data_IF_024956462823
#
_entry.id   IF_024956462823
#
_cell.length_a   1.000
_cell.length_b   1.000
_cell.length_c   1.000
_cell.angle_alpha   90.00
_cell.angle_beta   90.00
_cell.angle_gamma   90.00
#
_symmetry.space_group_name_H-M   'P 1'
#
loop_
_entity.id
_entity.type
_entity.pdbx_description
1 polymer ?
#
# COMPACT_ATOMS: atom_id res chain seq x y z
N UNK A 1 -72.38 21.01 11.43
CA UNK A 1 -71.81 20.36 12.57
C UNK A 1 -71.38 18.91 12.57
N UNK A 2 -70.02 18.77 13.02
CA UNK A 2 -68.96 17.81 12.63
C UNK A 2 -68.04 18.48 13.91
N UNK A 3 -68.02 17.10 14.76
CA UNK A 3 -67.59 16.77 16.11
C UNK A 3 -65.79 16.65 15.69
N UNK A 4 -65.23 17.52 16.76
CA UNK A 4 -63.49 17.26 16.52
C UNK A 4 -63.32 16.63 17.56
N UNK A 5 -63.04 15.50 17.64
CA UNK A 5 -61.97 14.55 18.80
C UNK A 5 -60.50 14.30 18.42
N UNK A 6 -60.46 15.08 19.85
CA UNK A 6 -58.61 15.18 20.02
C UNK A 6 -58.56 13.83 20.87
N UNK A 7 -57.23 13.34 20.09
CA UNK A 7 -56.31 12.15 20.70
C UNK A 7 -54.85 12.66 21.12
N UNK A 8 -54.79 12.59 22.59
CA UNK A 8 -53.37 13.14 22.71
C UNK A 8 -52.37 11.07 23.29
N UNK A 9 -51.57 11.45 22.41
CA UNK A 9 -50.55 10.17 22.48
C UNK A 9 -49.23 10.20 23.26
N UNK A 10 -49.44 9.42 24.57
CA UNK A 10 -48.43 9.81 25.48
C UNK A 10 -47.51 8.80 25.00
N UNK A 11 -46.13 9.28 25.34
CA UNK A 11 -45.17 9.09 24.87
C UNK A 11 -44.63 8.19 26.20
N UNK A 12 -44.12 6.81 26.04
CA UNK A 12 -43.68 5.83 26.67
C UNK A 12 -42.19 5.97 27.28
N UNK A 13 -42.09 6.03 28.07
CA UNK A 13 -40.64 6.16 29.12
C UNK A 13 -40.36 4.56 29.39
N UNK A 14 -39.23 4.17 28.79
CA UNK A 14 -38.86 3.22 29.21
C UNK A 14 -37.81 3.08 30.34
N UNK A 15 -38.14 2.27 31.66
CA UNK A 15 -37.25 2.65 32.66
C UNK A 15 -35.67 1.80 32.22
N UNK A 16 -34.41 2.18 33.33
CA UNK A 16 -32.87 1.87 32.76
C UNK A 16 -32.84 0.31 33.04
N UNK A 17 -32.09 -0.87 32.57
CA UNK A 17 -31.53 -2.20 32.89
C UNK A 17 -30.91 -1.80 33.93
N UNK A 18 -30.71 -3.24 35.09
CA UNK A 18 -30.57 -3.51 36.12
C UNK A 18 -28.73 -3.74 35.95
N UNK A 19 -28.27 -3.42 36.80
CA UNK A 19 -26.19 -3.42 37.09
C UNK A 19 -26.04 -4.93 37.33
N UNK A 20 -24.88 -5.37 36.71
CA UNK A 20 -24.36 -6.65 36.55
C UNK A 20 -23.55 -6.80 37.71
N UNK A 21 -23.29 -7.81 38.22
CA UNK A 21 -22.71 -7.91 39.31
C UNK A 21 -21.45 -8.24 39.57
N UNK A 22 -20.86 -7.73 40.66
CA UNK A 22 -19.77 -7.71 41.31
C UNK A 22 -18.38 -8.71 41.12
N UNK A 23 -17.36 -8.01 40.49
CA UNK A 23 -16.07 -9.20 40.06
C UNK A 23 -15.19 -9.55 41.43
N UNK A 24 -15.38 -10.65 41.62
CA UNK A 24 -14.45 -10.90 42.86
C UNK A 24 -12.55 -10.89 42.48
N UNK A 25 -11.77 -10.68 43.40
CA UNK A 25 -10.57 -10.34 43.69
C UNK A 25 -10.02 -11.64 43.74
N UNK A 26 -9.09 -11.97 43.04
CA UNK A 26 -7.95 -12.59 43.13
C UNK A 26 -6.35 -11.84 43.18
N UNK A 27 -6.28 -11.99 44.37
CA UNK A 27 -4.46 -11.32 44.91
C UNK A 27 -3.91 -12.00 44.98
N UNK A 28 -2.64 -11.54 44.34
CA UNK A 28 -1.38 -12.44 44.06
C UNK A 28 -0.47 -11.56 44.81
N UNK A 29 0.55 -11.67 45.81
CA UNK A 29 1.28 -10.59 46.93
C UNK A 29 2.48 -11.13 45.45
N UNK A 30 3.77 -10.05 46.24
CA UNK A 30 4.59 -10.02 44.68
C UNK A 30 5.94 -10.64 46.07
N UNK A 31 7.29 -11.49 45.23
CA UNK A 31 8.32 -11.69 45.87
C UNK A 31 9.12 -10.69 45.03
N UNK A 32 9.59 -10.51 46.42
CA UNK A 32 11.42 -9.54 46.19
C UNK A 32 12.29 -10.31 46.49
N UNK A 33 13.75 -9.91 45.54
CA UNK A 33 14.77 -9.93 45.88
C UNK A 33 15.49 -9.71 44.67
N UNK A 34 16.41 -8.42 44.82
CA UNK A 34 17.72 -8.37 45.40
C UNK A 34 18.54 -8.64 43.87
N UNK A 35 19.66 -7.65 43.57
CA UNK A 35 20.88 -8.19 42.65
C UNK A 35 21.86 -8.07 44.08
N UNK A 36 23.05 -8.40 43.63
CA UNK A 36 24.39 -7.86 43.36
C UNK A 36 25.38 -7.69 42.06
N UNK A 37 25.93 -6.83 42.29
CA UNK A 37 27.07 -6.07 41.55
C UNK A 37 28.07 -7.32 41.42
N UNK A 38 28.66 -7.29 40.50
CA UNK A 38 29.94 -7.35 40.18
C UNK A 38 30.97 -7.29 38.67
N UNK A 39 31.75 -6.65 38.03
CA UNK A 39 32.78 -7.01 37.08
C UNK A 39 33.51 -8.17 36.58
N UNK A 40 33.79 -8.32 35.22
CA UNK A 40 35.29 -8.56 35.20
C UNK A 40 34.99 -8.93 33.01
N UNK A 41 35.59 -7.90 32.62
CA UNK A 41 36.19 -7.88 31.24
C UNK A 41 36.63 -8.70 30.75
N UNK A 42 36.35 -9.36 29.27
CA UNK A 42 37.43 -10.07 28.53
C UNK A 42 37.58 -9.67 27.18
N UNK A 43 38.65 -9.40 26.62
CA UNK A 43 38.38 -8.98 25.29
C UNK A 43 39.01 -10.12 24.58
N UNK A 44 38.58 -10.41 23.45
CA UNK A 44 38.69 -11.28 22.20
C UNK A 44 39.04 -10.52 20.83
N UNK A 45 40.12 -10.00 20.60
CA UNK A 45 40.24 -9.62 19.33
C UNK A 45 41.10 -10.95 18.47
N UNK A 46 40.53 -11.31 17.05
CA UNK A 46 41.05 -12.47 16.70
C UNK A 46 41.28 -11.37 15.11
N UNK A 47 42.40 -11.77 14.71
CA UNK A 47 43.17 -10.28 13.40
C UNK A 47 43.14 -11.68 12.00
N UNK A 48 42.71 -10.40 11.26
CA UNK A 48 42.53 -11.40 9.72
C UNK A 48 44.04 -11.41 9.37
N UNK A 49 45.21 -12.56 8.38
CA UNK A 49 45.84 -13.00 7.99
C UNK A 49 45.81 -13.07 6.29
N UNK A 50 46.28 -12.12 5.47
CA UNK A 50 46.42 -12.09 4.14
C UNK A 50 47.37 -13.03 3.85
N UNK A 51 47.21 -13.79 2.74
CA UNK A 51 47.88 -14.57 1.96
C UNK A 51 48.63 -14.21 0.50
N UNK A 52 49.62 -14.58 -0.70
CA UNK A 52 49.81 -13.83 -1.40
C UNK A 52 49.96 -14.11 -2.86
N UNK A 53 50.01 -13.50 -3.79
CA UNK A 53 49.74 -14.10 -5.54
C UNK A 53 51.30 -14.91 -5.79
N UNK A 54 50.75 -15.51 -6.96
CA UNK A 54 51.95 -15.70 -7.78
C UNK A 54 51.58 -17.04 -8.80
N UNK A 55 51.85 -16.64 -10.14
CA UNK A 55 52.35 -18.24 -10.78
C UNK A 55 51.51 -18.82 -11.95
N UNK A 56 51.84 -18.36 -13.03
CA UNK A 56 51.09 -18.55 -14.57
C UNK A 56 52.06 -20.05 -15.06
N UNK A 57 51.84 -21.10 -15.17
CA UNK A 57 51.81 -22.29 -16.39
C UNK A 57 50.53 -22.92 -17.15
N UNK A 58 50.81 -23.09 -18.25
CA UNK A 58 49.96 -23.88 -19.25
C UNK A 58 51.69 -25.01 -20.02
N UNK A 59 51.18 -25.91 -20.40
CA UNK A 59 50.50 -26.68 -21.22
C UNK A 59 49.82 -27.65 -21.36
N UNK A 60 48.85 -28.26 -22.48
CA UNK A 60 48.80 -29.53 -23.22
C UNK A 60 47.33 -30.21 -23.32
N UNK A 61 46.61 -29.89 -23.92
CA UNK A 61 46.32 -31.27 -25.13
C UNK A 61 45.40 -32.61 -24.17
N UNK A 62 44.12 -33.14 -24.65
CA UNK A 62 43.92 -33.88 -25.57
C UNK A 62 42.14 -34.38 -25.73
N UNK A 63 41.58 -34.09 -26.58
CA UNK A 63 40.34 -35.38 -27.25
C UNK A 63 39.14 -34.95 -25.84
N UNK A 64 37.43 -34.88 -26.76
CA UNK A 64 36.85 -35.07 -27.96
C UNK A 64 35.84 -34.47 -27.87
N UNK A 65 35.22 -34.17 -29.45
CA UNK A 65 33.76 -33.49 -28.94
C UNK A 65 33.07 -34.68 -29.69
N UNK A 66 31.71 -34.07 -29.43
CA UNK A 66 30.60 -35.03 -30.25
C UNK A 66 29.95 -34.12 -31.09
N UNK A 67 29.62 -34.26 -32.46
CA UNK A 67 29.01 -33.55 -33.23
C UNK A 67 27.77 -32.91 -33.37
N UNK A 68 27.63 -31.23 -33.59
CA UNK A 68 26.99 -30.80 -33.97
C UNK A 68 26.17 -30.80 -35.39
N UNK A 69 25.26 -30.75 -35.23
CA UNK A 69 24.23 -31.00 -36.76
C UNK A 69 23.86 -29.62 -36.75
N UNK A 70 24.38 -29.15 -38.04
CA UNK A 70 24.40 -27.80 -38.89
C UNK A 70 22.96 -27.47 -39.65
N UNK A 71 21.78 -27.30 -38.36
CA UNK A 71 20.61 -26.83 -39.07
C UNK A 71 21.23 -25.48 -39.77
N UNK A 72 20.69 -25.44 -41.36
CA UNK A 72 21.18 -23.83 -41.92
C UNK A 72 20.15 -22.80 -41.64
N UNK A 73 20.93 -22.10 -41.49
CA UNK A 73 20.63 -20.10 -41.59
C UNK A 73 19.88 -20.38 -43.29
N UNK A 74 18.71 -19.94 -42.68
CA UNK A 74 18.02 -18.75 -44.08
C UNK A 74 17.36 -17.35 -42.84
N UNK A 75 18.38 -16.46 -44.33
CA UNK A 75 18.11 -15.02 -43.54
C UNK A 75 16.90 -14.86 -43.98
N UNK A 76 16.14 -14.59 -42.74
CA UNK A 76 15.04 -13.43 -42.89
C UNK A 76 15.27 -12.07 -41.81
N UNK A 77 15.52 -11.40 -42.44
CA UNK A 77 15.99 -9.75 -41.54
C UNK A 77 14.85 -9.40 -41.05
N UNK A 78 14.80 -8.66 -39.31
CA UNK A 78 14.15 -8.24 -38.85
C UNK A 78 14.49 -8.54 -37.23
N UNK A 79 15.23 -7.66 -36.53
CA UNK A 79 15.87 -7.82 -35.18
C UNK A 79 14.66 -7.56 -33.86
N UNK A 80 13.71 -7.89 -34.54
CA UNK A 80 12.82 -7.63 -33.25
C UNK A 80 11.04 -7.06 -33.43
N UNK A 81 10.50 -6.59 -33.35
CA UNK A 81 8.89 -6.58 -33.22
C UNK A 81 8.92 -5.23 -33.82
N UNK A 82 8.41 -4.95 -35.54
CA UNK A 82 8.63 -3.73 -35.63
C UNK A 82 7.94 -2.54 -35.11
N UNK A 83 8.20 -1.25 -34.78
CA UNK A 83 7.49 -0.52 -34.18
C UNK A 83 5.96 -0.27 -34.32
N UNK A 84 5.36 -0.75 -35.42
CA UNK A 84 4.00 -0.96 -35.87
C UNK A 84 3.47 -1.81 -35.28
N UNK A 85 4.33 -3.38 -35.11
CA UNK A 85 3.33 -4.46 -34.46
C UNK A 85 3.53 -4.04 -32.78
N UNK A 86 4.67 -3.82 -32.05
CA UNK A 86 5.05 -3.18 -30.56
C UNK A 86 3.96 -2.26 -30.78
N UNK A 87 3.59 -1.12 -31.17
CA UNK A 87 2.26 -0.23 -31.15
C UNK A 87 1.60 -1.10 -30.68
N UNK A 88 0.66 -1.91 -31.56
CA UNK A 88 -0.40 -2.48 -31.62
C UNK A 88 -0.62 -3.44 -30.85
N UNK A 89 0.26 -4.13 -30.29
CA UNK A 89 0.59 -5.16 -29.29
C UNK A 89 0.45 -4.39 -27.77
N UNK A 90 1.15 -3.20 -27.80
CA UNK A 90 1.02 -1.95 -26.25
C UNK A 90 -0.70 -1.96 -26.57
N UNK A 91 -0.94 -0.95 -27.66
CA UNK A 91 -2.75 -0.82 -27.43
C UNK A 91 -3.57 -1.54 -26.96
N UNK A 92 -3.54 -3.08 -27.85
CA UNK A 92 -4.02 -4.28 -27.03
C UNK A 92 -3.89 -4.10 -25.76
N UNK A 93 -2.65 -4.95 -25.26
CA UNK A 93 -2.50 -4.88 -23.69
C UNK A 93 -3.66 -3.62 -22.68
N UNK A 94 -3.30 -2.49 -23.19
CA UNK A 94 -4.08 -1.37 -22.70
C UNK A 94 -5.54 -1.31 -22.53
N UNK A 95 -6.02 -2.09 -23.49
CA UNK A 95 -7.42 -2.57 -23.70
C UNK A 95 -7.88 -3.39 -22.84
N UNK A 96 -7.08 -4.60 -22.99
CA UNK A 96 -7.35 -5.93 -22.48
C UNK A 96 -7.22 -6.02 -20.79
N UNK A 97 -6.05 -6.02 -20.68
CA UNK A 97 -5.32 -6.31 -18.97
C UNK A 97 -6.35 -5.41 -17.80
N UNK A 98 -6.95 -4.29 -18.38
CA UNK A 98 -8.15 -3.42 -16.96
C UNK A 98 -9.38 -4.78 -17.10
N UNK A 99 -9.41 -5.03 -18.02
CA UNK A 99 -10.87 -6.40 -18.03
C UNK A 99 -10.38 -7.51 -17.04
N UNK A 100 -8.94 -7.78 -17.08
CA UNK A 100 -8.62 -8.95 -16.34
C UNK A 100 -9.80 -10.06 -15.33
N UNK A 101 -10.14 -9.16 -14.48
CA UNK A 101 -11.00 -9.59 -13.41
C UNK A 101 -12.62 -9.21 -13.53
N UNK A 102 -12.97 -8.30 -14.52
CA UNK A 102 -14.22 -7.95 -15.04
C UNK A 102 -15.16 -9.62 -15.67
N UNK A 103 -16.16 -8.65 -16.30
CA UNK A 103 -17.16 -9.92 -16.80
C UNK A 103 -16.57 -9.85 -18.58
N UNK A 104 -16.12 -8.95 -18.85
CA UNK A 104 -15.38 -8.52 -20.33
C UNK A 104 -14.45 -9.98 -20.34
N UNK A 105 -13.22 -10.13 -19.34
CA UNK A 105 -12.71 -11.08 -19.35
C UNK A 105 -11.34 -10.68 -20.29
N UNK A 106 -10.15 -11.54 -19.98
CA UNK A 106 -9.00 -11.58 -21.07
C UNK A 106 -9.34 -12.16 -22.67
N UNK A 107 -9.25 -11.30 -23.77
CA UNK A 107 -9.32 -11.89 -25.12
C UNK A 107 -8.22 -13.34 -24.84
N UNK A 108 -8.69 -14.49 -25.34
CA UNK A 108 -7.99 -15.84 -24.95
C UNK A 108 -7.44 -15.63 -26.78
N UNK A 109 -7.94 -15.28 -27.64
CA UNK A 109 -6.98 -14.82 -29.31
C UNK A 109 -5.85 -14.73 -29.26
N UNK A 110 -5.02 -13.43 -28.58
CA UNK A 110 -4.32 -12.84 -28.54
C UNK A 110 -3.04 -13.82 -28.20
N UNK A 111 -3.56 -15.09 -27.57
CA UNK A 111 -2.87 -15.98 -26.94
C UNK A 111 -1.86 -17.20 -27.30
N UNK A 112 -1.03 -17.97 -27.39
CA UNK A 112 -0.50 -18.98 -27.34
C UNK A 112 -1.67 -19.98 -26.61
N UNK A 113 -1.70 -21.23 -27.16
CA UNK A 113 -2.40 -22.44 -26.43
C UNK A 113 -1.07 -22.03 -25.19
N UNK A 114 0.27 -22.52 -25.27
CA UNK A 114 1.10 -22.87 -24.82
C UNK A 114 1.73 -21.69 -23.84
N UNK A 115 1.52 -20.58 -23.12
CA UNK A 115 1.36 -19.90 -22.57
C UNK A 115 2.30 -20.08 -21.18
N UNK A 116 3.49 -19.51 -21.04
CA UNK A 116 4.00 -19.82 -19.74
C UNK A 116 3.88 -18.80 -18.84
N UNK A 117 2.85 -18.85 -18.05
CA UNK A 117 2.63 -17.52 -16.87
C UNK A 117 4.06 -18.21 -15.38
N UNK A 118 4.29 -16.94 -15.06
CA UNK A 118 5.28 -17.32 -13.80
C UNK A 118 4.25 -16.01 -12.31
N UNK A 119 4.75 -16.68 -11.10
CA UNK A 119 4.72 -15.13 -10.53
C UNK A 119 5.76 -15.55 -9.34
N UNK A 120 5.98 -15.28 -8.36
CA UNK A 120 7.03 -15.50 -7.16
C UNK A 120 5.71 -16.86 -6.34
N UNK A 121 4.72 -17.04 -6.51
CA UNK A 121 3.82 -17.92 -6.44
C UNK A 121 2.96 -19.24 -6.59
N UNK A 122 2.97 -19.20 -7.81
CA UNK A 122 2.03 -19.52 -9.24
C UNK A 122 2.70 -19.82 -10.02
N UNK A 123 2.62 -20.89 -10.83
CA UNK A 123 3.16 -20.96 -12.65
C UNK A 123 2.09 -21.81 -12.98
N UNK A 124 2.20 -21.66 -14.31
CA UNK A 124 0.96 -22.25 -15.31
C UNK A 124 1.80 -22.32 -16.44
N UNK A 125 1.51 -23.45 -17.44
CA UNK A 125 2.23 -23.53 -18.57
C UNK A 125 1.18 -23.57 -19.81
N UNK A 126 -0.16 -23.50 -19.60
CA UNK A 126 -1.64 -23.37 -20.52
C UNK A 126 -2.18 -22.07 -20.28
N UNK A 127 -2.65 -20.98 -20.86
CA UNK A 127 -3.58 -20.55 -20.87
C UNK A 127 -4.87 -21.04 -20.03
N UNK A 128 -5.31 -22.28 -20.13
CA UNK A 128 -6.53 -22.56 -20.02
C UNK A 128 -6.18 -22.31 -18.39
N UNK A 129 -5.04 -22.98 -17.63
CA UNK A 129 -4.78 -23.10 -15.94
C UNK A 129 -4.39 -21.30 -15.49
N UNK A 130 -4.20 -20.53 -16.59
CA UNK A 130 -4.22 -19.26 -16.30
C UNK A 130 -5.48 -18.78 -16.29
N UNK A 131 -6.62 -18.96 -17.26
CA UNK A 131 -7.55 -18.23 -17.08
C UNK A 131 -8.51 -18.76 -15.54
N UNK A 132 -8.51 -20.40 -15.18
CA UNK A 132 -8.80 -20.76 -13.96
C UNK A 132 -8.10 -20.57 -13.02
N UNK A 133 -7.12 -19.91 -12.67
CA UNK A 133 -6.52 -19.26 -11.65
C UNK A 133 -7.01 -18.13 -11.59
N UNK A 134 -7.83 -17.36 -12.63
CA UNK A 134 -8.32 -15.51 -12.75
C UNK A 134 -9.65 -16.37 -12.14
N UNK A 135 -10.39 -16.91 -12.21
CA UNK A 135 -11.49 -17.37 -11.94
C UNK A 135 -11.70 -17.93 -10.44
N UNK A 136 -10.54 -18.50 -9.72
CA UNK A 136 -10.25 -18.76 -8.21
C UNK A 136 -10.07 -17.52 -7.35
N UNK A 137 -9.44 -16.79 -8.03
CA UNK A 137 -9.42 -15.26 -7.70
C UNK A 137 -10.33 -14.70 -7.35
N UNK A 138 -11.26 -14.41 -8.65
CA UNK A 138 -12.00 -13.99 -8.53
C UNK A 138 -13.42 -14.45 -7.99
N UNK A 139 -13.44 -15.77 -7.43
CA UNK A 139 -13.95 -16.12 -6.42
C UNK A 139 -14.05 -16.08 -5.25
N UNK A 140 -12.72 -15.96 -4.40
CA UNK A 140 -11.93 -15.73 -3.27
C UNK A 140 -11.74 -13.95 -2.71
N UNK A 141 -11.55 -13.22 -3.74
CA UNK A 141 -11.29 -12.19 -3.69
C UNK A 141 -12.51 -11.39 -4.33
N UNK A 142 -12.12 -9.78 -3.90
CA UNK A 142 -12.79 -8.79 -5.13
C UNK A 142 -11.04 -7.88 -5.70
N UNK A 143 -10.67 -8.65 -6.67
CA UNK A 143 -9.47 -7.84 -7.19
C UNK A 143 -10.65 -6.61 -8.27
N UNK A 144 -9.10 -5.26 -7.92
CA UNK A 144 -9.17 -4.16 -8.63
C UNK A 144 -7.89 -4.05 -9.24
N UNK A 145 -7.95 -4.19 -10.56
CA UNK A 145 -6.22 -3.90 -11.38
C UNK A 145 -6.11 -2.68 -12.52
N UNK A 146 -5.29 -1.76 -11.69
CA UNK A 146 -4.84 -0.71 -12.33
C UNK A 146 -3.66 -1.10 -13.59
N UNK A 147 -3.72 -0.99 -14.43
CA UNK A 147 -2.79 -0.53 -15.30
C UNK A 147 -2.00 0.57 -15.56
N UNK A 148 -0.85 1.00 -15.06
CA UNK A 148 0.04 2.36 -15.04
C UNK A 148 0.66 2.65 -16.74
N UNK A 149 1.15 1.71 -16.96
CA UNK A 149 2.12 1.73 -18.54
C UNK A 149 2.06 0.30 -18.45
N UNK A 150 2.53 0.53 -20.33
CA UNK A 150 3.22 -0.78 -21.33
C UNK A 150 3.93 -0.18 -22.20
N UNK A 151 4.81 -1.15 -22.50
CA UNK A 151 6.41 -0.68 -23.16
C UNK A 151 6.92 -1.98 -23.64
N UNK A 152 6.98 -1.37 -25.33
CA UNK A 152 8.74 -2.61 -25.16
C UNK A 152 9.56 -2.23 -24.84
N UNK A 153 10.03 -3.41 -24.14
CA UNK A 153 11.45 -3.57 -23.73
C UNK A 153 12.38 -4.32 -24.11
N UNK A 154 12.29 -5.57 -25.19
CA UNK A 154 13.34 -6.24 -26.03
C UNK A 154 12.46 -6.23 -27.12
N UNK A 155 13.16 -7.30 -28.13
CA UNK A 155 13.29 -7.71 -29.23
C UNK A 155 11.37 -8.24 -29.61
N UNK A 156 11.00 -8.98 -28.69
CA UNK A 156 9.90 -9.26 -28.86
C UNK A 156 9.79 -9.38 -27.30
N UNK A 157 9.62 -8.74 -26.73
CA UNK A 157 9.09 -8.56 -25.40
C UNK A 157 8.63 -7.09 -25.04
N UNK A 158 7.17 -7.29 -24.18
CA UNK A 158 6.38 -5.53 -23.78
C UNK A 158 6.41 -5.90 -22.00
N UNK A 159 6.85 -4.61 -21.49
CA UNK A 159 6.82 -4.80 -19.72
C UNK A 159 5.50 -3.87 -19.86
N UNK A 160 4.75 -4.00 -18.68
CA UNK A 160 3.79 -3.79 -18.01
C UNK A 160 4.00 -3.04 -16.41
N UNK A 161 3.27 -2.09 -16.09
CA UNK A 161 3.58 -1.70 -14.93
C UNK A 161 2.29 -1.20 -14.64
N UNK A 162 1.83 -2.30 -13.24
CA UNK A 162 0.49 -2.20 -12.32
C UNK A 162 0.57 -2.74 -11.17
N UNK A 163 -0.66 -2.16 -10.93
CA UNK A 163 -1.19 -2.25 -9.32
C UNK A 163 -2.37 -2.91 -9.31
N UNK A 164 -2.40 -4.02 -8.60
CA UNK A 164 -3.68 -5.40 -8.04
C UNK A 164 -3.77 -4.54 -6.73
N UNK A 165 -5.11 -4.16 -6.69
CA UNK A 165 -5.81 -5.00 -5.43
C UNK A 165 -6.72 -5.45 -4.74
N UNK A 166 -6.49 -6.91 -4.24
CA UNK A 166 -7.31 -7.86 -3.89
C UNK A 166 -7.83 -7.91 -2.19
N UNK A 167 -9.38 -7.96 -2.82
CA UNK A 167 -9.79 -8.06 -1.12
C UNK A 167 -10.35 -9.38 -0.75
N UNK A 168 -9.99 -9.99 0.22
CA UNK A 168 -10.25 -11.20 0.18
C UNK A 168 -11.41 -11.11 1.26
N UNK A 169 -12.51 -12.38 0.70
CA UNK A 169 -13.72 -12.14 0.66
C UNK A 169 -14.18 -13.06 2.65
N UNK A 170 -13.29 -14.36 2.34
CA UNK A 170 -13.81 -15.08 3.63
C UNK A 170 -13.63 -14.58 4.85
N UNK A 171 -12.56 -13.99 5.17
CA UNK A 171 -12.69 -13.35 6.63
C UNK A 171 -13.09 -12.60 6.83
N UNK A 172 -13.75 -12.50 7.96
CA UNK A 172 -14.81 -11.20 9.02
C UNK A 172 -14.18 -9.94 8.72
N UNK A 173 -12.92 -9.61 8.68
CA UNK A 173 -11.74 -8.37 8.75
C UNK A 173 -11.60 -8.10 6.89
N UNK A 174 -11.80 -8.73 6.03
CA UNK A 174 -11.81 -8.35 4.48
C UNK A 174 -10.58 -7.46 4.09
N UNK A 175 -9.25 -8.49 4.73
CA UNK A 175 -8.17 -7.71 4.38
C UNK A 175 -7.89 -7.54 3.14
N UNK A 176 -6.95 -6.52 2.54
CA UNK A 176 -6.73 -5.74 1.48
C UNK A 176 -5.31 -6.70 1.22
N UNK A 177 -5.15 -7.14 0.24
CA UNK A 177 -4.08 -7.75 -0.27
C UNK A 177 -3.68 -6.85 -1.38
N UNK A 178 -2.25 -6.04 -1.57
CA UNK A 178 -1.69 -4.77 -2.32
C UNK A 178 -0.30 -5.48 -3.14
N UNK A 179 -0.75 -5.80 -4.84
CA UNK A 179 0.80 -6.46 -5.07
C UNK A 179 0.76 -5.40 -6.56
N UNK A 180 1.78 -4.66 -6.19
CA UNK A 180 2.63 -3.54 -7.60
C UNK A 180 3.60 -4.52 -8.24
N UNK A 181 3.94 -4.09 -9.37
CA UNK A 181 4.73 -5.12 -10.19
C UNK A 181 5.13 -4.64 -11.26
N UNK A 182 5.75 -5.16 -11.98
CA UNK A 182 6.03 -5.51 -13.24
C UNK A 182 5.39 -6.47 -13.77
N UNK A 183 4.97 -6.85 -15.30
CA UNK A 183 4.98 -8.11 -16.21
C UNK A 183 5.45 -8.17 -17.15
N UNK A 184 6.55 -8.95 -17.55
CA UNK A 184 6.89 -9.00 -18.93
C UNK A 184 6.46 -10.23 -19.68
N UNK A 185 5.65 -9.47 -20.54
CA UNK A 185 4.94 -10.38 -21.80
C UNK A 185 5.98 -10.69 -23.07
N UNK A 186 6.24 -11.68 -22.92
CA UNK A 186 6.94 -12.21 -24.18
C UNK A 186 6.09 -12.61 -25.65
N UNK A 187 6.05 -12.63 -26.67
CA UNK A 187 5.75 -12.40 -27.96
C UNK A 187 6.24 -13.64 -28.77
N UNK A 188 5.73 -14.20 -29.26
CA UNK A 188 5.71 -15.29 -30.40
C UNK A 188 6.35 -14.62 -31.86
N UNK A 189 7.01 -14.67 -32.37
CA UNK A 189 7.46 -13.76 -33.87
C UNK A 189 7.45 -14.14 -35.15
N UNK A 190 6.67 -15.70 -34.53
CA UNK A 190 5.58 -16.41 -35.71
C UNK A 190 4.66 -15.93 -36.11
N UNK A 191 3.62 -15.46 -35.25
CA UNK A 191 2.34 -15.44 -35.41
C UNK A 191 1.90 -14.42 -34.28
N UNK A 192 2.74 -13.67 -33.71
CA UNK A 192 2.57 -12.02 -32.78
C UNK A 192 1.55 -12.51 -31.45
N UNK A 193 1.20 -13.87 -30.86
CA UNK A 193 0.80 -14.04 -29.65
C UNK A 193 1.81 -13.93 -28.78
N UNK A 194 0.77 -13.83 -27.42
CA UNK A 194 1.45 -13.61 -26.03
C UNK A 194 1.75 -15.31 -25.73
N UNK A 195 3.16 -15.16 -25.25
CA UNK A 195 3.53 -16.59 -24.93
C UNK A 195 4.56 -17.17 -24.16
N UNK A 196 4.73 -15.79 -23.27
CA UNK A 196 4.96 -15.71 -21.90
C UNK A 196 4.61 -14.79 -21.12
N UNK A 197 4.43 -15.09 -19.59
CA UNK A 197 3.96 -13.74 -18.82
C UNK A 197 4.60 -14.10 -17.44
N UNK A 198 5.88 -12.84 -17.13
CA UNK A 198 6.40 -12.93 -15.92
C UNK A 198 6.10 -12.28 -15.26
N UNK A 199 5.28 -12.24 -14.00
CA UNK A 199 4.87 -11.47 -12.96
C UNK A 199 6.04 -10.89 -11.78
N UNK A 200 6.83 -9.84 -11.87
CA UNK A 200 7.79 -9.64 -10.39
C UNK A 200 7.14 -8.41 -9.75
N UNK A 201 7.48 -8.89 -8.05
CA UNK A 201 6.66 -7.50 -7.04
C UNK A 201 7.49 -6.87 -6.90
N UNK A 202 7.37 -5.46 -6.66
CA UNK A 202 8.49 -4.43 -6.02
C UNK A 202 8.71 -5.36 -4.06
N UNK A 203 7.51 -5.95 -3.91
CA UNK A 203 7.77 -6.04 -2.29
C UNK A 203 8.64 -7.26 -1.98
N UNK A 204 8.91 -7.66 -2.89
CA UNK A 204 10.29 -8.98 -2.89
C UNK A 204 11.69 -8.48 -3.85
N UNK A 205 12.36 -9.10 -3.65
CA UNK A 205 13.67 -9.35 -3.60
C UNK A 205 13.74 -10.16 -4.86
N UNK A 206 13.83 -11.65 -3.98
CA UNK A 206 13.09 -12.92 -5.04
C UNK A 206 12.24 -13.08 -5.64
N UNK A 207 12.34 -12.52 -6.93
CA UNK A 207 11.06 -13.22 -7.83
C UNK A 207 11.20 -14.78 -8.69
N UNK A 208 12.13 -15.10 -8.61
CA UNK A 208 11.96 -17.00 -8.85
C UNK A 208 10.53 -17.20 -8.22
N UNK A 209 10.02 -18.20 -8.95
CA UNK A 209 9.26 -19.11 -8.57
C UNK A 209 9.99 -20.64 -8.02
N UNK A 210 9.36 -20.98 -6.33
CA UNK A 210 8.59 -20.51 -5.78
C UNK A 210 9.50 -19.54 -4.52
N UNK A 211 8.75 -18.59 -4.43
CA UNK A 211 9.52 -17.53 -3.82
C UNK A 211 8.87 -17.46 -1.85
N UNK A 212 9.86 -18.14 -1.07
CA UNK A 212 9.46 -17.91 0.60
C UNK A 212 9.05 -16.47 0.84
N UNK A 213 10.57 -15.47 0.29
CA UNK A 213 9.86 -14.26 -0.06
C UNK A 213 8.25 -13.62 -0.32
N UNK A 214 7.78 -13.92 -1.03
CA UNK A 214 6.73 -13.75 -1.69
C UNK A 214 5.53 -14.27 -1.23
N UNK A 215 5.52 -15.59 -0.50
CA UNK A 215 4.64 -16.38 0.66
C UNK A 215 4.85 -15.60 1.64
N UNK A 216 5.58 -15.27 2.24
CA UNK A 216 5.69 -14.27 3.74
C UNK A 216 5.37 -13.09 3.35
N UNK A 217 5.69 -12.07 2.33
CA UNK A 217 4.55 -11.13 2.45
C UNK A 217 3.12 -11.72 2.22
N UNK A 218 2.58 -12.16 1.32
CA UNK A 218 1.17 -12.82 1.28
C UNK A 218 0.31 -12.92 2.91
N UNK A 219 1.57 -13.68 4.02
CA UNK A 219 1.07 -13.59 5.11
C UNK A 219 0.81 -12.52 5.92
N UNK A 220 2.01 -11.51 5.61
CA UNK A 220 1.99 -10.28 6.36
C UNK A 220 0.90 -9.19 5.86
N UNK A 221 0.27 -9.30 4.95
CA UNK A 221 -0.71 -8.16 4.38
C UNK A 221 -1.62 -8.87 5.52
N UNK A 222 -2.17 -10.32 5.86
CA UNK A 222 -3.05 -11.07 6.72
C UNK A 222 -3.78 -10.27 7.45
N UNK A 223 -2.46 -9.44 8.26
CA UNK A 223 -2.46 -8.60 9.61
C UNK A 223 -3.60 -7.83 9.49
N UNK A 224 -4.46 -8.30 10.57
CA UNK A 224 -5.84 -7.17 11.64
C UNK A 224 -5.05 -5.62 11.55
N UNK A 225 -5.74 -4.83 10.76
CA UNK A 225 -5.65 -3.30 11.08
C UNK A 225 -6.91 -3.08 11.35
N UNK A 226 -7.65 -2.53 12.26
CA UNK A 226 -8.88 -2.13 11.94
C UNK A 226 -8.80 -0.75 11.40
N UNK A 227 -9.67 -0.69 10.01
CA UNK A 227 -9.85 0.38 9.52
C UNK A 227 -11.07 0.78 9.70
N UNK A 228 -12.06 1.91 10.53
CA UNK A 228 -13.02 2.29 10.59
C UNK A 228 -13.95 2.33 8.92
N UNK A 229 -15.28 1.95 9.16
CA UNK A 229 -15.91 2.06 8.05
C UNK A 229 -16.37 3.23 7.65
N UNK A 230 -15.82 4.53 7.56
CA UNK A 230 -15.98 5.67 7.58
C UNK A 230 -15.16 6.59 6.19
N UNK A 231 -15.38 7.33 5.37
CA UNK A 231 -15.06 8.22 4.01
C UNK A 231 -13.48 8.29 4.69
N UNK A 232 -13.09 8.21 3.54
CA UNK A 232 -11.39 8.60 3.64
C UNK A 232 -10.99 9.36 2.49
N UNK A 233 -10.18 10.19 2.16
CA UNK A 233 -9.31 10.55 0.63
C UNK A 233 -9.03 9.60 0.12
N UNK A 234 -9.21 9.47 -1.29
CA UNK A 234 -9.28 8.90 -2.26
C UNK A 234 -7.90 8.76 -2.68
N UNK A 235 -7.09 7.57 -2.87
CA UNK A 235 -5.75 7.48 -3.65
C UNK A 235 -5.44 6.48 -4.63
N UNK A 236 -4.93 5.91 -5.41
CA UNK A 236 -3.98 5.17 -5.59
C UNK A 236 -2.87 5.07 -5.65
N UNK A 237 -2.64 3.48 -5.24
CA UNK A 237 -1.34 3.37 -4.62
C UNK A 237 -1.03 2.96 -6.00
N UNK A 238 0.56 3.52 -6.20
CA UNK A 238 1.47 3.33 -7.45
C UNK A 238 2.69 2.73 -7.33
N UNK A 239 3.26 2.31 -6.02
CA UNK A 239 4.06 1.26 -5.69
C UNK A 239 4.13 0.73 -4.17
N UNK A 240 4.29 -0.55 -4.13
CA UNK A 240 4.54 -1.23 -2.93
C UNK A 240 5.81 -1.97 -1.92
N UNK A 241 6.78 -1.42 -1.69
CA UNK A 241 7.90 -1.94 -1.62
C UNK A 241 7.67 -3.16 -0.14
N UNK A 242 8.83 -3.56 0.46
CA UNK A 242 9.02 -4.68 1.52
C UNK A 242 8.64 -3.51 2.52
N UNK A 243 8.89 -1.52 2.43
CA UNK A 243 9.32 -1.07 3.72
C UNK A 243 8.22 0.30 3.89
N UNK A 244 7.60 0.28 2.87
CA UNK A 244 6.67 1.60 2.67
C UNK A 244 5.79 1.57 1.16
N UNK A 245 4.60 2.17 0.89
CA UNK A 245 3.57 2.09 0.21
C UNK A 245 3.89 3.60 -0.36
N UNK A 246 4.00 4.29 -2.18
CA UNK A 246 3.92 5.48 -2.79
C UNK A 246 2.77 5.14 -3.50
N UNK A 247 1.88 6.36 -2.66
CA UNK A 247 0.39 6.54 -3.44
C UNK A 247 0.32 8.25 -3.84
N UNK A 248 -0.42 8.15 -4.84
CA UNK A 248 -1.50 9.28 -5.55
C UNK A 248 -2.35 9.78 -4.72
N UNK A 249 -2.67 10.91 -4.33
CA UNK A 249 -3.96 11.54 -3.64
C UNK A 249 -4.76 12.34 -4.85
N UNK A 250 -6.15 12.30 -4.58
CA UNK A 250 -7.20 13.19 -5.45
C UNK A 250 -7.03 14.24 -4.27
N UNK A 251 -7.10 15.41 -4.54
CA UNK A 251 -7.42 16.87 -4.07
C UNK A 251 -8.45 16.28 -3.27
N UNK A 252 -8.74 17.39 -1.95
CA UNK A 252 -9.40 17.15 -0.78
C UNK A 252 -9.56 18.33 -0.45
N UNK A 253 -10.92 18.77 0.73
CA UNK A 253 -10.66 19.61 1.59
C UNK A 253 -10.41 18.95 3.05
N UNK A 254 -9.88 20.38 3.70
CA UNK A 254 -9.81 19.85 4.94
C UNK A 254 -10.35 20.93 5.76
N UNK A 255 -10.11 21.13 7.30
CA UNK A 255 -10.54 21.98 8.23
C UNK A 255 -9.04 21.86 8.73
N UNK A 256 -8.49 22.75 9.72
CA UNK A 256 -7.06 22.81 9.98
C UNK A 256 -7.48 23.53 11.69
N UNK A 257 -6.84 23.03 12.13
CA UNK A 257 -5.95 24.15 13.52
C UNK A 257 -4.56 23.66 13.81
N UNK A 258 -4.13 24.85 14.71
CA UNK A 258 -3.04 24.91 15.67
C UNK A 258 -2.60 23.80 15.91
N UNK A 259 -1.69 22.82 16.08
CA UNK A 259 -1.43 21.78 16.81
C UNK A 259 -0.02 22.43 17.88
N UNK A 260 0.10 21.63 18.89
CA UNK A 260 0.56 21.97 19.62
C UNK A 260 2.42 20.76 19.50
N UNK A 261 2.24 19.48 19.03
CA UNK A 261 3.14 18.23 18.91
C UNK A 261 2.51 17.05 17.94
N UNK A 262 3.36 16.63 17.24
CA UNK A 262 2.86 15.67 16.05
C UNK A 262 1.94 14.76 17.05
N UNK A 263 2.01 13.95 17.98
CA UNK A 263 1.22 13.25 18.79
C UNK A 263 -0.02 14.41 19.64
N UNK A 264 0.33 15.04 19.73
CA UNK A 264 -0.48 16.90 20.47
C UNK A 264 -1.90 16.00 19.79
N UNK A 265 -3.50 16.94 21.04
CA UNK A 265 -4.45 17.31 20.79
C UNK A 265 -4.92 18.62 21.09
N UNK A 266 -3.92 19.57 20.93
CA UNK A 266 -4.37 20.78 20.88
C UNK A 266 -4.75 21.12 19.54
N UNK A 267 -5.65 21.92 19.43
CA UNK A 267 -6.63 22.23 17.89
C UNK A 267 -7.64 21.13 17.66
N UNK A 268 -7.42 20.10 18.51
CA UNK A 268 -8.30 18.67 17.75
C UNK A 268 -9.45 19.22 18.49
N UNK A 269 -9.78 19.74 19.62
CA UNK A 269 -11.30 20.45 19.99
C UNK A 269 -12.35 21.41 19.17
N UNK A 270 -11.18 22.14 18.58
CA UNK A 270 -11.14 23.40 17.55
C UNK A 270 -12.20 22.75 16.03
N UNK A 271 -10.95 21.69 15.43
CA UNK A 271 -11.52 21.04 14.20
C UNK A 271 -12.89 20.10 14.30
N UNK A 272 -12.60 19.54 15.70
CA UNK A 272 -14.17 18.65 16.20
C UNK A 272 -15.37 19.68 16.55
N UNK A 273 -14.88 20.80 17.02
CA UNK A 273 -16.44 21.76 17.41
C UNK A 273 -16.69 22.22 16.17
N UNK A 274 -15.75 22.19 14.95
CA UNK A 274 -16.42 22.72 13.45
C UNK A 274 -17.22 21.94 12.71
N UNK A 275 -16.87 20.88 12.98
CA UNK A 275 -17.68 19.36 12.34
C UNK A 275 -19.19 19.12 13.14
N UNK A 276 -19.26 19.66 14.32
CA UNK A 276 -19.79 19.20 15.44
C UNK A 276 -20.68 20.42 15.57
N UNK A 277 -20.81 21.46 14.89
CA UNK A 277 -21.67 22.58 14.66
C UNK A 277 -20.96 23.60 15.27
N UNK A 278 -20.14 23.88 15.74
CA UNK A 278 -19.15 25.39 15.49
C UNK A 278 -18.90 26.27 14.49
N UNK A 279 -19.75 26.68 13.96
CA UNK A 279 -19.62 26.97 12.84
C UNK A 279 -21.15 27.58 12.44
N UNK A 280 -21.03 28.96 11.70
CA UNK A 280 -21.64 30.10 11.31
C UNK A 280 -23.76 29.17 10.83
N UNK A 281 -23.46 28.06 10.74
CA UNK A 281 -24.90 27.46 10.59
C UNK A 281 -25.33 26.44 11.45
N UNK A 282 -24.45 26.07 12.42
CA UNK A 282 -24.56 24.92 13.44
C UNK A 282 -24.68 23.20 12.79
N UNK A 283 -24.32 23.79 11.73
CA UNK A 283 -24.16 22.44 10.76
C UNK A 283 -23.74 21.19 11.29
N UNK A 284 -23.71 20.04 10.99
CA UNK A 284 -23.34 19.00 11.73
C UNK A 284 -22.70 18.07 10.56
N UNK A 285 -21.35 18.51 10.52
CA UNK A 285 -20.58 17.86 9.45
C UNK A 285 -20.12 16.29 9.69
N UNK A 286 -20.20 15.07 8.47
CA UNK A 286 -19.99 13.76 9.08
C UNK A 286 -18.62 13.60 9.35
N UNK A 287 -17.65 12.84 10.36
CA UNK A 287 -16.50 12.43 10.51
C UNK A 287 -16.16 11.64 9.20
N UNK A 288 -14.80 11.44 9.27
CA UNK A 288 -13.94 11.14 8.43
C UNK A 288 -12.65 10.84 9.07
N UNK A 289 -11.98 10.02 8.13
CA UNK A 289 -10.75 9.34 8.54
C UNK A 289 -9.67 9.65 7.45
N UNK A 290 -8.62 9.88 7.81
CA UNK A 290 -7.88 9.20 9.26
C UNK A 290 -8.03 11.40 9.53
N UNK A 291 -7.57 11.61 10.99
CA UNK A 291 -7.38 12.72 11.48
C UNK A 291 -5.45 13.01 10.99
N UNK A 292 -5.37 14.06 10.19
CA UNK A 292 -4.00 14.40 10.34
C UNK A 292 -3.53 14.96 11.10
N UNK A 293 -2.02 15.02 11.62
CA UNK A 293 -1.46 15.63 11.80
C UNK A 293 -0.49 15.66 11.04
N UNK A 294 0.29 17.76 10.57
CA UNK A 294 1.28 18.17 9.83
C UNK A 294 2.39 18.67 10.74
N UNK A 295 3.70 18.04 10.42
CA UNK A 295 4.84 18.95 10.51
C UNK A 295 5.43 19.52 9.09
N UNK A 296 5.09 20.61 9.17
CA UNK A 296 5.98 21.74 8.13
C UNK A 296 7.23 21.45 8.27
N UNK A 297 8.32 21.40 8.78
CA UNK A 297 9.50 20.97 9.08
C UNK A 297 9.91 19.91 10.14
N UNK A 298 11.52 19.60 10.66
CA UNK A 298 11.74 18.28 11.33
C UNK A 298 11.82 18.87 12.62
N UNK A 299 12.12 20.18 12.38
CA UNK A 299 11.92 20.75 14.23
C UNK A 299 10.78 21.13 14.81
N UNK A 300 9.28 20.73 13.86
CA UNK A 300 8.18 20.52 14.71
C UNK A 300 8.01 22.13 15.15
N UNK A 301 8.15 22.89 14.52
CA UNK A 301 7.88 24.89 14.85
C UNK A 301 6.59 24.78 14.00
N UNK A 302 6.01 24.23 13.22
CA UNK A 302 4.70 24.66 12.43
C UNK A 302 4.46 23.23 12.43
N UNK A 303 2.81 22.88 13.63
CA UNK A 303 2.50 21.39 13.57
C UNK A 303 0.63 22.10 13.14
N UNK A 304 0.34 21.48 12.51
CA UNK A 304 -1.15 21.49 12.90
C UNK A 304 -2.20 20.26 12.50
N UNK A 305 -3.66 20.48 13.38
CA UNK A 305 -4.20 19.02 13.24
C UNK A 305 -5.31 19.19 11.79
N UNK A 306 -5.90 18.39 11.19
CA UNK A 306 -6.84 18.28 10.17
C UNK A 306 -7.38 17.49 10.10
N UNK A 307 -8.66 17.86 9.96
CA UNK A 307 -9.87 16.67 9.78
C UNK A 307 -10.29 17.14 8.36
N UNK A 308 -9.88 15.76 7.42
CA UNK A 308 -10.75 15.70 5.54
C UNK A 308 -12.46 15.87 6.12
N UNK A 309 -12.71 17.03 4.83
CA UNK A 309 -13.99 17.16 4.52
C UNK A 309 -15.07 16.25 3.65
N UNK A 310 -16.02 15.95 3.93
CA UNK A 310 -16.67 15.20 3.14
C UNK A 310 -16.11 15.36 1.90
N UNK A 311 -16.02 14.66 0.27
CA UNK A 311 -15.41 14.42 -0.97
C UNK A 311 -16.44 15.45 -1.54
N UNK A 312 -17.92 14.55 -1.25
CA UNK A 312 -19.37 15.34 -2.07
C UNK A 312 -19.67 16.81 -1.64
N UNK A 313 -18.32 17.60 -0.63
CA UNK A 313 -18.72 19.09 -0.58
C UNK A 313 -17.89 19.90 -1.06
N UNK A 314 -17.59 21.38 -1.40
CA UNK A 314 -17.55 22.22 -1.80
C UNK A 314 -16.47 23.02 -1.02
N UNK A 315 -15.66 23.98 -1.37
CA UNK A 315 -14.90 24.86 -0.58
C UNK A 315 -16.43 26.26 -0.15
N UNK A 316 -17.25 26.88 -1.27
CA UNK A 316 -17.95 27.53 -1.15
C UNK A 316 -19.65 26.94 -0.72
N UNK A 317 -19.62 25.58 -0.36
CA UNK A 317 -20.80 24.99 0.37
C UNK A 317 -20.70 25.08 1.38
N UNK A 318 -19.27 25.05 2.14
CA UNK A 318 -19.31 25.19 3.89
C UNK A 318 -19.25 25.85 4.55
N UNK A 319 -20.10 25.81 5.37
CA UNK A 319 -20.24 26.61 6.98
C UNK A 319 -19.26 27.69 7.28
N UNK A 320 -19.00 28.72 6.96
CA UNK A 320 -18.04 29.93 8.33
C UNK A 320 -17.53 29.14 9.68
N UNK A 321 -16.44 29.20 9.80
CA UNK A 321 -15.57 28.71 10.98
C UNK A 321 -16.01 29.63 12.22
N UNK A 322 -16.17 29.83 12.92
CA UNK A 322 -16.92 30.72 14.39
C UNK A 322 -15.64 31.23 15.12
N UNK A 323 -14.17 31.15 14.50
CA UNK A 323 -12.92 31.15 15.35
C UNK A 323 -12.33 31.44 14.45
N UNK A 324 -11.39 32.47 14.35
CA UNK A 324 -10.04 32.18 13.01
C UNK A 324 -8.85 31.26 13.65
N UNK A 325 -8.75 30.54 15.13
CA UNK A 325 -8.14 29.52 15.02
C UNK A 325 -8.70 28.26 14.34
N UNK A 326 -9.48 27.95 13.28
CA UNK A 326 -9.84 27.05 12.04
C UNK A 326 -9.55 28.31 10.79
N UNK A 327 -9.25 27.38 10.19
CA UNK A 327 -9.20 27.75 8.61
C UNK A 327 -9.25 25.95 7.65
N UNK A 328 -10.22 26.52 6.43
CA UNK A 328 -10.56 25.86 5.58
C UNK A 328 -9.45 25.52 5.10
N UNK A 329 -9.36 24.74 4.06
CA UNK A 329 -8.29 24.85 2.84
C UNK A 329 -8.72 23.30 1.94
N UNK A 330 -7.99 23.74 0.92
CA UNK A 330 -7.96 22.60 -0.56
C UNK A 330 -6.30 21.57 -0.70
N UNK A 331 -6.69 20.99 -0.18
CA UNK A 331 -4.88 19.71 -0.37
C UNK A 331 -4.84 19.77 -1.72
N UNK A 332 -4.38 20.10 -2.71
CA UNK A 332 -4.31 19.58 -4.14
C UNK A 332 -4.28 17.69 -4.51
N UNK A 333 -3.58 17.20 -3.28
CA UNK A 333 -3.50 16.12 -3.38
C UNK A 333 -1.80 15.89 -3.60
N UNK A 334 -1.25 14.38 -4.03
CA UNK A 334 -0.25 14.57 -4.87
C UNK A 334 0.97 13.12 -4.17
N UNK A 335 1.81 13.48 -4.54
CA UNK A 335 2.84 11.81 -4.59
C UNK A 335 2.94 11.74 -2.93
N UNK A 336 2.76 11.17 -2.43
CA UNK A 336 3.22 10.81 -1.16
C UNK A 336 3.61 9.12 -0.71
N UNK A 337 4.59 9.09 0.48
CA UNK A 337 5.34 8.15 0.56
C UNK A 337 4.76 7.83 2.19
N UNK A 338 4.62 6.60 2.52
CA UNK A 338 3.46 5.59 3.48
C UNK A 338 3.93 4.99 4.27
N UNK A 339 4.00 4.77 5.55
CA UNK A 339 4.14 3.55 6.44
C UNK A 339 3.32 2.98 7.64
N UNK A 340 2.90 2.16 7.15
CA UNK A 340 1.70 1.69 8.05
C UNK A 340 2.66 1.57 9.39
N UNK A 341 1.96 1.42 10.51
CA UNK A 341 2.55 0.95 11.76
C UNK A 341 1.09 0.36 12.99
N UNK A 342 1.20 -0.24 13.68
CA UNK A 342 0.66 -0.42 14.68
C UNK A 342 1.13 0.29 15.90
N UNK A 343 0.27 0.40 17.13
CA UNK A 343 -0.03 0.52 18.68
C UNK A 343 -0.48 2.00 18.64
N UNK A 344 0.08 2.35 19.74
CA UNK A 344 -0.53 3.52 20.34
C UNK A 344 0.56 4.94 19.68
N UNK A 345 0.58 5.69 18.84
CA UNK A 345 1.36 6.80 18.48
C UNK A 345 1.81 8.09 19.19
N UNK A 346 2.72 7.22 19.86
CA UNK A 346 3.31 8.06 20.82
C UNK A 346 4.79 8.76 20.14
N UNK A 347 5.31 10.29 20.40
CA UNK A 347 5.68 11.51 19.50
C UNK A 347 7.10 10.57 19.46
N UNK A 348 7.85 9.55 19.90
CA UNK A 348 9.16 8.83 19.57
C UNK A 348 8.81 7.60 18.66
N UNK A 349 7.88 6.84 19.01
CA UNK A 349 7.37 6.59 18.09
C UNK A 349 7.22 6.83 16.31
N UNK A 350 6.70 7.79 16.52
CA UNK A 350 6.22 8.09 15.16
C UNK A 350 7.56 9.05 14.50
N UNK A 351 7.90 9.75 15.38
CA UNK A 351 9.38 10.10 14.59
C UNK A 351 10.71 9.10 14.28
N UNK A 352 10.92 7.60 15.63
CA UNK A 352 11.17 7.04 14.53
C UNK A 352 10.83 6.13 13.24
N UNK A 353 9.35 6.33 12.84
CA UNK A 353 8.89 5.67 11.79
C UNK A 353 9.11 6.54 10.77
N UNK A 354 9.08 8.12 11.23
CA UNK A 354 9.29 9.17 10.24
C UNK A 354 11.03 9.01 10.09
N UNK A 355 11.67 8.43 10.74
CA UNK A 355 13.53 8.52 10.47
C UNK A 355 13.50 7.26 9.56
N UNK A 356 12.67 6.18 9.64
CA UNK A 356 12.90 5.02 9.13
C UNK A 356 12.41 5.23 7.80
N UNK A 357 11.20 5.40 7.18
CA UNK A 357 10.96 5.58 6.25
C UNK A 357 11.79 6.67 5.34
N UNK A 358 11.91 7.96 5.88
CA UNK A 358 12.89 8.80 5.08
C UNK A 358 14.20 8.20 4.35
N UNK A 359 14.68 7.78 5.57
CA UNK A 359 15.88 6.63 5.45
C UNK A 359 15.50 5.69 4.20
N UNK A 360 14.87 4.98 3.71
CA UNK A 360 14.62 3.83 2.91
C UNK A 360 14.10 4.93 1.98
N UNK A 361 13.43 5.99 1.59
CA UNK A 361 13.21 6.57 0.41
C UNK A 361 14.27 7.39 -0.05
N UNK A 362 15.50 7.85 0.83
CA UNK A 362 17.15 8.24 0.18
C UNK A 362 17.89 7.01 -0.33
N UNK A 363 17.62 5.49 0.66
CA UNK A 363 18.08 4.59 -0.08
C UNK A 363 17.83 4.28 -1.64
N UNK A 364 16.56 4.31 -1.87
CA UNK A 364 16.30 3.84 -3.08
C UNK A 364 15.84 5.61 -4.18
N UNK A 365 16.45 6.15 -3.90
CA UNK A 365 17.06 7.53 -4.98
C UNK A 365 15.66 8.03 -4.90
N UNK A 366 14.36 8.20 -3.95
CA UNK A 366 13.44 9.11 -3.95
C UNK A 366 14.03 10.52 -3.33
N UNK A 367 13.28 11.68 -3.51
CA UNK A 367 13.47 12.88 -2.84
C UNK A 367 12.27 13.23 -2.06
N UNK A 368 12.15 12.94 -0.98
CA UNK A 368 11.47 12.92 0.14
C UNK A 368 11.04 14.43 0.65
N UNK A 369 10.22 15.55 0.81
CA UNK A 369 9.54 16.83 1.37
C UNK A 369 10.64 16.58 2.76
N UNK A 370 10.81 18.36 3.21
CA UNK A 370 10.21 18.28 4.74
C UNK A 370 9.48 18.33 5.52
N UNK A 371 9.64 18.05 6.63
CA UNK A 371 8.52 17.48 8.26
C UNK A 371 7.43 15.94 7.01
N UNK A 372 6.64 15.74 8.09
CA UNK A 372 6.20 14.34 8.01
C UNK A 372 4.14 14.49 7.90
N UNK A 373 3.49 13.87 8.26
CA UNK A 373 1.99 13.92 8.27
C UNK A 373 1.80 12.37 9.18
N UNK A 374 1.56 12.57 10.31
CA UNK A 374 0.79 11.58 11.03
C UNK A 374 -0.69 11.40 11.01
N UNK A 375 -0.89 10.35 10.15
CA UNK A 375 -2.87 9.58 9.63
C UNK A 375 -2.65 9.15 10.92
N UNK A 376 -4.24 8.95 11.56
CA UNK A 376 -5.06 8.33 12.90
C UNK A 376 -6.60 7.86 12.53
N UNK A 377 -6.15 7.03 12.15
CA UNK A 377 -7.51 6.06 12.10
C UNK A 377 -8.52 5.53 13.05
N UNK A 378 -8.17 5.70 14.19
CA UNK A 378 -8.51 4.77 15.55
C UNK A 378 -8.98 5.59 16.66
N UNK A 379 -9.79 5.70 17.03
CA UNK A 379 -10.45 6.06 18.29
C UNK A 379 -9.39 5.24 20.09
N UNK A 380 -9.59 6.37 20.58
CA UNK A 380 -8.46 6.17 21.35
C UNK A 380 -8.83 4.43 22.35
N UNK A 381 -10.04 3.78 22.29
CA UNK A 381 -10.84 2.76 23.06
C UNK A 381 -10.31 1.42 22.35
N UNK A 382 -9.96 1.68 20.94
CA UNK A 382 -9.41 0.75 20.07
C UNK A 382 -8.20 -0.09 20.49
N UNK A 383 -7.58 -1.56 20.61
CA UNK A 383 -6.33 -2.35 21.32
C UNK A 383 -5.39 -1.39 20.33
N UNK A 384 -4.69 -1.37 21.27
CA UNK A 384 -3.11 -1.01 20.29
C UNK A 384 -2.88 -1.34 19.68
N UNK A 385 -2.51 -2.73 19.52
CA UNK A 385 -2.23 -4.15 18.45
C UNK A 385 -3.04 -4.20 17.09
N UNK A 386 -4.22 -3.47 17.16
CA UNK A 386 -5.39 -3.16 15.87
C UNK A 386 -5.62 -1.95 15.15
N UNK A 387 -4.31 -1.00 16.42
CA UNK A 387 -4.94 -0.01 15.35
C UNK A 387 -3.71 0.53 14.21
N UNK A 388 -4.53 1.14 13.73
CA UNK A 388 -3.42 1.67 12.28
C UNK A 388 -3.05 3.06 12.62
N UNK A 389 -1.92 3.01 12.33
CA UNK A 389 -0.98 4.45 11.89
C UNK A 389 -0.32 4.96 10.83
N UNK A 390 -0.44 5.55 10.39
CA UNK A 390 0.41 6.10 9.34
C UNK A 390 1.44 7.01 9.18
N UNK A 391 2.64 6.97 9.10
CA UNK A 391 3.95 8.43 8.37
C UNK A 391 3.31 8.67 7.37
N UNK A 392 3.29 10.14 6.59
CA UNK A 392 3.50 10.13 5.20
C UNK A 392 4.51 11.03 5.26
N UNK A 393 5.53 11.22 3.95
CA UNK A 393 6.19 11.95 3.56
C UNK A 393 6.31 12.28 2.23
N UNK A 394 5.53 13.65 1.76
CA UNK A 394 5.36 14.11 0.42
C UNK A 394 7.28 13.91 -0.52
N UNK A 395 6.56 13.66 -1.73
CA UNK A 395 7.78 13.28 -2.75
C UNK A 395 7.47 14.15 -3.82
N UNK A 396 9.17 14.68 -3.81
CA UNK A 396 9.18 15.56 -5.41
C UNK A 396 9.18 14.89 -6.26
N UNK A 397 9.05 15.31 -7.70
CA UNK A 397 9.62 14.70 -8.74
C UNK A 397 9.67 13.72 -8.41
N UNK A 398 8.25 12.89 -8.13
CA UNK A 398 8.29 11.02 -8.33
C UNK A 398 7.72 10.77 -9.81
N UNK A 399 8.21 9.88 -10.20
CA UNK A 399 8.03 9.00 -11.67
C UNK A 399 8.28 7.66 -11.63
N UNK A 400 7.08 7.27 -11.74
CA UNK A 400 6.65 5.83 -11.83
C UNK A 400 7.66 5.10 -12.75
N UNK A 401 8.94 4.33 -12.23
CA UNK A 401 9.59 3.31 -13.47
C UNK A 401 8.87 2.28 -13.77
N UNK A 402 9.22 2.15 -15.09
CA UNK A 402 8.62 0.90 -15.99
C UNK A 402 9.87 -0.40 -16.19
#
# INVERSE_FOLDING_TARGET
MATTTSLRSRLLILPPPPASPTAVSLRLRPHAAVLPSCSRRRNLHLTARAAPPGGAVAPASSSSAPAEEKEKDEKGGGVGLSATDAEMLCEFLRADLPHLFDDVGIDRSAYDDRVRFRDPITRHDTIDGYLFNIRLLKLLFRPDFYLHAVKQTGPYELTTRWTMVMKFMLLPWKPELIFTGLSIMGVNPQNLKFNSHVDLWDSIQNNEYFSFEGLRDVFKQLRIYKTPDIETPNYLILKRTAHYEVRSYEPFLIVEAKGDKLTGSSGFNNVTGYIFGKNASSEKIPMTTPVFTQASDDTLSDVSIQIVLPMNKDLNSLPAPNTEAVTLRKVEGGIVAVKKFSGRPKEEIVLQKEKDLRSQLLKDGLKPQQGCLLARYNDPRTKSFLMRNEVLIRLNDFTLEL
#
